data_IF_636032608140
#
_entry.id   IF_636032608140
#
_cell.length_a   1.000
_cell.length_b   1.000
_cell.length_c   1.000
_cell.angle_alpha   90.00
_cell.angle_beta   90.00
_cell.angle_gamma   90.00
#
_symmetry.space_group_name_H-M   'P 1'
#
loop_
_entity.id
_entity.type
_entity.pdbx_description
1 polymer ?
#
# COMPACT_ATOMS: atom_id res chain seq x y z
N UNK A 1 -0.72 20.54 10.22
CA UNK A 1 -0.96 20.28 8.57
C UNK A 1 -0.07 21.30 8.02
N UNK A 2 0.57 20.90 6.60
CA UNK A 2 1.28 21.82 5.37
C UNK A 2 0.07 22.61 4.88
N UNK A 3 0.52 22.97 5.22
CA UNK A 3 -0.21 24.41 3.61
C UNK A 3 0.63 25.09 2.60
N UNK A 4 -0.06 24.78 1.19
CA UNK A 4 0.83 25.72 -0.19
C UNK A 4 1.60 26.96 0.46
N UNK A 5 2.83 27.23 0.01
CA UNK A 5 3.31 28.04 0.09
C UNK A 5 4.95 28.16 0.63
N UNK A 6 5.50 29.28 0.17
CA UNK A 6 6.85 29.96 0.66
C UNK A 6 7.17 29.20 2.03
N UNK A 7 6.16 29.46 3.22
CA UNK A 7 6.75 29.41 4.80
C UNK A 7 6.75 27.64 5.12
N UNK A 8 5.63 27.39 4.34
CA UNK A 8 5.93 25.92 4.51
C UNK A 8 7.53 25.29 4.46
N UNK A 9 7.28 25.45 3.01
CA UNK A 9 8.71 24.77 2.57
C UNK A 9 10.17 24.89 3.51
N UNK A 10 9.73 26.09 3.76
CA UNK A 10 10.88 26.41 4.57
C UNK A 10 10.90 25.99 6.06
N UNK A 11 10.26 25.66 6.79
CA UNK A 11 10.05 24.69 7.78
C UNK A 11 10.56 23.10 7.22
N UNK A 12 9.94 22.42 6.39
CA UNK A 12 10.28 21.36 6.05
C UNK A 12 11.22 21.26 5.83
N UNK A 13 12.39 22.58 5.09
CA UNK A 13 13.90 22.63 4.64
C UNK A 13 14.40 22.41 5.88
N UNK A 14 14.49 22.92 6.48
CA UNK A 14 14.64 23.68 8.37
C UNK A 14 14.10 22.10 9.02
N UNK A 15 13.38 21.05 9.09
CA UNK A 15 13.53 20.11 9.76
C UNK A 15 14.15 19.09 9.56
N UNK A 16 14.70 19.29 7.99
CA UNK A 16 15.10 18.08 7.41
C UNK A 16 17.30 18.49 6.78
N UNK A 17 17.01 19.68 7.45
CA UNK A 17 18.47 20.23 7.17
C UNK A 17 19.22 20.50 5.59
N UNK A 18 17.81 21.09 5.13
CA UNK A 18 18.12 21.12 3.69
C UNK A 18 18.41 22.77 3.71
N UNK A 19 19.33 22.88 2.26
CA UNK A 19 19.09 24.55 2.49
C UNK A 19 18.21 25.79 1.88
N UNK A 20 17.10 26.27 2.21
CA UNK A 20 15.84 26.68 1.85
C UNK A 20 16.26 27.66 1.08
N UNK A 21 16.40 27.41 -0.69
CA UNK A 21 16.79 28.35 -1.20
C UNK A 21 15.54 29.45 -1.83
N UNK A 22 15.51 30.63 -2.09
CA UNK A 22 14.85 31.18 -2.96
C UNK A 22 13.98 30.83 -3.76
N UNK A 23 12.51 30.09 -3.62
CA UNK A 23 11.87 30.04 -4.46
C UNK A 23 11.48 28.41 -4.38
N UNK A 24 11.85 27.94 -3.08
CA UNK A 24 11.36 26.67 -2.58
C UNK A 24 10.31 26.97 -2.42
N UNK A 25 9.52 25.52 -3.12
CA UNK A 25 7.86 25.12 -3.10
C UNK A 25 7.39 23.79 -2.82
N UNK A 26 6.40 23.60 -1.98
CA UNK A 26 5.56 22.50 -1.43
C UNK A 26 4.45 22.52 -3.00
N UNK A 27 3.96 21.58 -3.66
CA UNK A 27 3.64 20.96 -4.91
C UNK A 27 2.91 20.14 -4.41
N UNK A 28 1.23 19.71 -4.08
CA UNK A 28 0.68 18.60 -3.54
C UNK A 28 0.56 18.05 -4.88
N UNK A 29 0.88 16.36 -4.21
CA UNK A 29 0.96 15.39 -5.41
C UNK A 29 -0.08 14.57 -5.40
N UNK A 30 -0.36 13.58 -4.30
CA UNK A 30 -1.57 12.51 -4.20
C UNK A 30 -1.82 13.10 -2.40
N UNK A 31 -2.73 12.29 -1.73
CA UNK A 31 -3.53 11.89 -0.81
C UNK A 31 -4.61 11.02 -0.42
N UNK A 32 -3.43 9.99 0.53
CA UNK A 32 -4.14 8.50 0.65
C UNK A 32 -4.99 8.63 2.28
N UNK A 33 -5.32 7.75 2.61
CA UNK A 33 -5.57 7.56 3.77
C UNK A 33 -4.97 7.58 5.06
N UNK A 34 -3.71 7.41 5.06
CA UNK A 34 -2.77 7.42 5.59
C UNK A 34 -1.82 8.86 5.86
N UNK A 35 -1.83 9.60 5.24
CA UNK A 35 -1.04 11.12 4.80
C UNK A 35 -0.91 11.71 3.47
N UNK A 36 -0.38 12.55 3.13
CA UNK A 36 -0.05 13.78 1.63
C UNK A 36 1.21 13.48 1.26
N UNK A 37 1.05 13.58 0.20
CA UNK A 37 2.38 13.20 -0.21
C UNK A 37 3.00 15.08 -0.82
N UNK A 38 3.94 15.72 -1.04
CA UNK A 38 4.36 16.96 -1.50
C UNK A 38 5.43 16.36 -2.34
N UNK A 39 5.41 17.47 -3.42
CA UNK A 39 7.34 17.30 -4.15
C UNK A 39 7.37 18.93 -3.17
N UNK A 40 8.86 18.71 -2.76
CA UNK A 40 9.19 19.80 -2.71
C UNK A 40 10.28 19.88 -3.61
N UNK A 41 10.47 21.44 -4.33
CA UNK A 41 11.51 21.64 -5.07
C UNK A 41 12.19 22.33 -4.06
N UNK A 42 13.51 22.06 -4.32
CA UNK A 42 15.06 23.11 -3.82
C UNK A 42 15.86 23.12 -4.43
N UNK A 43 16.08 24.58 -5.02
CA UNK A 43 17.10 24.37 -6.13
C UNK A 43 16.84 23.78 -7.56
N UNK A 44 18.02 23.18 -6.93
CA UNK A 44 18.02 22.09 -8.57
C UNK A 44 17.70 20.62 -7.95
N UNK A 45 17.11 20.44 -6.68
CA UNK A 45 17.42 19.07 -5.65
C UNK A 45 15.13 19.07 -5.82
N UNK A 46 15.01 17.19 -6.04
CA UNK A 46 13.46 17.55 -5.96
C UNK A 46 13.30 16.43 -5.11
N UNK A 47 12.24 16.58 -4.04
CA UNK A 47 11.83 15.55 -2.99
C UNK A 47 10.62 15.26 -2.86
N UNK A 48 10.12 14.08 -2.04
CA UNK A 48 9.26 13.93 -1.86
C UNK A 48 8.70 13.66 -0.35
N UNK A 49 7.83 14.65 -0.02
CA UNK A 49 7.92 14.50 1.22
C UNK A 49 6.34 14.07 1.95
N UNK A 50 6.44 13.00 2.52
CA UNK A 50 5.49 12.62 3.17
C UNK A 50 4.74 13.23 4.69
N UNK A 51 3.91 13.70 4.41
CA UNK A 51 2.86 14.60 5.88
C UNK A 51 1.87 12.99 6.35
N UNK A 52 1.87 12.47 7.39
CA UNK A 52 1.16 11.62 8.02
C UNK A 52 0.66 12.07 8.86
N UNK A 53 -0.88 11.34 8.99
CA UNK A 53 -2.08 11.67 9.53
C UNK A 53 -2.04 11.03 10.98
N UNK A 54 -1.38 10.19 11.29
CA UNK A 54 -1.15 8.87 12.34
C UNK A 54 -0.07 9.70 13.10
N UNK A 55 0.27 9.21 14.21
CA UNK A 55 1.45 8.89 14.87
C UNK A 55 2.31 8.18 14.53
N UNK A 56 3.73 8.25 13.86
CA UNK A 56 4.75 6.87 13.69
C UNK A 56 5.44 6.82 14.37
N UNK A 57 5.66 5.47 14.61
CA UNK A 57 7.38 4.96 15.34
C UNK A 57 8.96 5.20 14.22
N UNK A 58 9.56 6.22 14.89
CA UNK A 58 10.69 6.21 14.66
C UNK A 58 11.89 4.31 14.48
N UNK A 59 11.84 3.70 15.28
CA UNK A 59 12.23 2.39 15.23
C UNK A 59 11.87 2.10 13.93
N UNK A 60 10.46 1.92 13.91
CA UNK A 60 9.89 1.02 12.77
C UNK A 60 10.35 1.95 11.64
N UNK A 61 10.05 3.18 11.74
CA UNK A 61 10.47 3.88 9.71
C UNK A 61 12.39 3.35 9.88
N UNK A 62 12.75 3.65 10.90
CA UNK A 62 14.39 3.08 10.58
C UNK A 62 14.56 1.69 10.07
N UNK A 63 14.11 0.88 10.57
CA UNK A 63 13.95 -0.67 10.29
C UNK A 63 13.43 -0.64 9.08
N UNK A 64 12.90 0.45 8.10
CA UNK A 64 12.13 0.14 6.90
C UNK A 64 13.24 0.94 5.87
N UNK A 65 13.72 2.31 6.51
CA UNK A 65 14.53 2.71 5.68
C UNK A 65 16.28 1.81 5.13
N UNK A 66 16.25 0.88 6.31
CA UNK A 66 17.54 0.42 6.45
C UNK A 66 17.43 -0.99 5.49
N UNK A 67 15.87 -1.63 5.26
CA UNK A 67 15.76 -2.99 4.24
C UNK A 67 15.75 -2.11 2.98
N UNK A 68 14.55 -0.35 2.73
CA UNK A 68 14.28 0.01 1.60
C UNK A 68 16.20 0.48 0.93
N UNK A 69 16.93 0.56 1.87
CA UNK A 69 18.58 0.76 1.28
C UNK A 69 19.48 -0.69 0.94
N UNK A 70 19.28 -1.47 1.83
CA UNK A 70 19.30 -2.79 1.36
C UNK A 70 19.47 -3.20 -0.43
N UNK A 71 17.86 -2.95 -0.52
CA UNK A 71 16.80 -3.14 -2.01
C UNK A 71 17.51 -2.18 -2.74
N UNK A 72 17.71 -0.84 -2.90
CA UNK A 72 18.40 -0.12 -3.62
C UNK A 72 19.93 -0.34 -4.04
N UNK A 73 20.86 -0.84 -2.71
CA UNK A 73 22.15 -1.12 -3.30
C UNK A 73 21.90 -2.74 -4.09
N UNK A 74 21.00 -3.72 -3.90
CA UNK A 74 20.75 -4.79 -5.00
C UNK A 74 20.15 -3.92 -6.22
N UNK A 75 19.82 -3.20 -6.50
CA UNK A 75 19.47 -2.45 -8.24
C UNK A 75 17.81 -2.69 -8.33
N UNK A 76 17.38 -2.00 -7.11
CA UNK A 76 15.68 -2.15 -7.09
C UNK A 76 15.83 -0.54 -6.89
N UNK A 77 14.98 -0.62 -8.05
CA UNK A 77 14.73 1.28 -8.04
C UNK A 77 13.03 1.59 -7.08
N UNK A 78 13.69 2.62 -6.01
CA UNK A 78 12.70 3.18 -4.98
C UNK A 78 13.26 4.52 -4.62
N UNK A 79 12.48 5.48 -4.15
CA UNK A 79 12.94 6.57 -3.32
C UNK A 79 13.18 6.38 -1.95
N UNK A 80 14.98 6.64 -1.97
CA UNK A 80 15.56 6.61 -1.04
C UNK A 80 14.75 7.14 0.47
N UNK A 81 14.60 6.77 1.28
CA UNK A 81 14.67 7.76 2.77
C UNK A 81 15.79 8.54 2.80
N UNK A 82 15.64 9.80 3.56
CA UNK A 82 16.53 10.57 3.81
C UNK A 82 16.30 10.96 5.03
N UNK A 83 17.16 11.15 6.16
CA UNK A 83 17.12 11.78 7.58
C UNK A 83 17.25 13.34 7.41
N UNK A 84 16.78 13.72 8.43
CA UNK A 84 16.52 14.58 8.89
C UNK A 84 17.01 15.29 9.91
N UNK A 85 17.10 16.35 10.81
CA UNK A 85 18.35 16.76 11.95
C UNK A 85 18.59 15.48 12.75
N UNK A 86 19.09 15.59 13.26
CA UNK A 86 19.08 14.39 14.24
C UNK A 86 19.92 13.13 13.85
N UNK A 87 19.80 12.76 12.98
CA UNK A 87 19.69 11.31 12.04
C UNK A 87 18.28 10.48 12.21
N UNK A 88 17.32 11.57 12.21
CA UNK A 88 15.71 10.62 12.61
C UNK A 88 14.92 10.87 11.05
N UNK A 89 14.83 9.96 10.50
CA UNK A 89 13.66 9.45 9.62
C UNK A 89 12.70 10.28 9.80
N UNK A 90 11.94 10.64 10.95
CA UNK A 90 10.62 11.11 10.98
C UNK A 90 10.90 12.58 12.26
N UNK A 91 10.14 13.32 11.41
CA UNK A 91 10.75 15.10 11.83
C UNK A 91 8.92 15.75 12.16
N UNK A 92 8.81 15.91 13.00
CA UNK A 92 7.90 17.04 13.54
C UNK A 92 7.77 18.20 13.15
N UNK A 93 6.35 18.51 11.98
CA UNK A 93 6.55 20.09 11.57
C UNK A 93 6.57 21.31 12.55
N UNK A 94 6.15 20.93 13.96
CA UNK A 94 5.91 21.85 14.59
C UNK A 94 5.98 21.22 16.08
N UNK A 95 7.43 21.02 16.59
CA UNK A 95 7.70 20.59 18.27
C UNK A 95 6.13 20.77 18.75
N UNK A 96 5.34 20.25 19.56
CA UNK A 96 4.72 20.68 20.79
C UNK A 96 3.40 21.68 20.16
N UNK A 97 3.19 21.33 19.15
CA UNK A 97 1.68 21.82 18.85
C UNK A 97 1.16 20.44 17.76
N UNK A 98 -0.23 20.58 17.56
CA UNK A 98 -0.84 19.45 16.66
C UNK A 98 0.17 19.87 15.38
N UNK A 99 0.90 19.71 15.08
CA UNK A 99 2.05 19.69 13.99
C UNK A 99 2.03 18.17 13.32
N UNK A 100 2.04 17.71 11.95
CA UNK A 100 1.74 16.55 11.61
C UNK A 100 3.35 16.02 11.73
N UNK A 101 3.85 14.64 11.40
CA UNK A 101 4.76 14.14 11.18
C UNK A 101 5.36 13.85 9.84
N UNK A 102 6.64 14.03 9.20
CA UNK A 102 6.98 14.07 7.91
C UNK A 102 8.10 13.18 7.85
N UNK A 103 7.91 12.83 6.83
CA UNK A 103 8.97 11.85 5.99
C UNK A 103 9.92 12.49 4.91
N UNK A 104 11.06 12.11 4.79
CA UNK A 104 11.56 12.76 3.16
C UNK A 104 12.27 12.04 2.74
N UNK A 105 12.18 11.68 1.37
CA UNK A 105 12.48 10.76 0.19
C UNK A 105 13.09 11.38 -1.15
N UNK A 106 13.99 10.57 -1.67
CA UNK A 106 14.57 11.27 -3.32
C UNK A 106 13.39 11.06 -4.11
N UNK A 107 13.15 12.13 -4.45
CA UNK A 107 12.26 12.53 -5.94
C UNK A 107 12.62 11.31 -6.83
N UNK A 108 11.30 10.84 -7.34
CA UNK A 108 11.30 9.95 -8.70
C UNK A 108 10.38 10.30 -9.83
N UNK A 109 11.16 10.62 -10.90
CA UNK A 109 11.01 11.16 -12.17
C UNK A 109 10.52 9.63 -12.91
N UNK A 110 8.85 9.37 -12.92
CA UNK A 110 8.14 9.01 -13.37
C UNK A 110 6.71 9.05 -13.96
N UNK A 111 5.89 7.71 -14.64
CA UNK A 111 4.79 8.14 -14.96
C UNK A 111 4.07 7.02 -14.29
N UNK A 112 2.30 6.94 -13.77
CA UNK A 112 1.58 5.76 -13.89
C UNK A 112 1.67 4.62 -14.68
N UNK A 113 1.95 3.44 -14.34
CA UNK A 113 1.90 2.45 -14.95
C UNK A 113 0.55 2.09 -15.77
N UNK A 114 0.83 2.18 -17.36
CA UNK A 114 -0.23 1.42 -17.69
C UNK A 114 -0.52 0.01 -17.94
N UNK A 115 -1.22 -0.22 -17.09
CA UNK A 115 -1.74 -1.68 -16.95
C UNK A 115 -1.94 -2.33 -18.58
N UNK A 116 -2.66 -1.62 -19.54
CA UNK A 116 -2.33 -2.34 -20.96
C UNK A 116 -0.86 -2.07 -21.19
N UNK A 117 0.28 -2.00 -21.19
CA UNK A 117 1.45 -1.66 -21.29
C UNK A 117 1.89 -2.69 -21.95
N UNK A 118 2.68 -2.97 -23.26
CA UNK A 118 3.21 -4.02 -23.59
C UNK A 118 4.74 -4.56 -22.59
N UNK A 119 5.03 -5.78 -22.21
CA UNK A 119 6.02 -6.05 -21.29
C UNK A 119 5.62 -5.72 -19.73
N UNK A 120 4.45 -5.17 -19.01
CA UNK A 120 4.32 -5.22 -17.91
C UNK A 120 4.43 -5.79 -16.94
N UNK A 121 3.18 -6.98 -17.83
CA UNK A 121 2.96 -8.36 -16.81
C UNK A 121 4.45 -9.01 -16.56
N UNK A 122 5.33 -8.98 -17.36
CA UNK A 122 6.76 -9.51 -17.35
C UNK A 122 7.64 -8.91 -16.25
N UNK A 123 7.31 -7.57 -16.53
CA UNK A 123 8.30 -6.52 -15.40
C UNK A 123 8.00 -6.42 -14.33
N UNK A 124 6.72 -6.64 -14.09
CA UNK A 124 6.20 -6.57 -12.52
C UNK A 124 6.63 -8.34 -12.01
N UNK A 125 6.35 -8.59 -12.66
CA UNK A 125 6.49 -10.36 -12.64
C UNK A 125 8.15 -10.65 -12.07
N UNK A 126 9.42 -10.13 -12.85
CA UNK A 126 10.41 -10.09 -12.39
C UNK A 126 10.90 -9.18 -11.40
N UNK A 127 10.19 -7.89 -10.99
CA UNK A 127 10.22 -7.07 -10.29
C UNK A 127 10.28 -7.66 -8.63
N UNK A 128 8.79 -8.27 -8.46
CA UNK A 128 7.88 -9.35 -7.22
C UNK A 128 9.04 -10.30 -6.58
N UNK A 129 9.96 -10.81 -8.10
CA UNK A 129 10.52 -12.54 -7.96
C UNK A 129 11.60 -11.43 -7.35
N UNK A 130 12.27 -10.31 -7.83
CA UNK A 130 13.60 -10.05 -7.05
C UNK A 130 13.43 -9.66 -5.68
N UNK A 131 12.29 -8.77 -5.80
CA UNK A 131 11.65 -8.38 -4.14
C UNK A 131 12.22 -9.43 -3.29
N UNK A 132 11.42 -10.78 -3.40
CA UNK A 132 11.61 -11.86 -2.68
C UNK A 132 12.78 -12.60 -2.35
N UNK A 133 13.46 -12.69 -3.69
CA UNK A 133 14.70 -13.10 -3.74
C UNK A 133 15.57 -12.59 -2.83
N UNK A 134 15.60 -10.83 -2.75
CA UNK A 134 16.46 -9.94 -1.59
C UNK A 134 15.89 -10.32 -0.31
N UNK A 135 14.53 -10.75 0.28
CA UNK A 135 14.26 -10.59 1.13
C UNK A 135 14.66 -11.15 1.96
N UNK A 136 14.62 -10.29 3.72
CA UNK A 136 15.29 -11.02 4.87
C UNK A 136 14.36 -11.60 5.60
N UNK A 137 14.67 -12.69 6.16
CA UNK A 137 13.73 -13.16 6.98
C UNK A 137 13.31 -12.36 8.20
N UNK A 138 12.49 -12.14 8.44
CA UNK A 138 11.22 -11.45 9.52
C UNK A 138 11.39 -11.73 10.85
N UNK A 139 11.45 -10.85 11.18
CA UNK A 139 11.27 -11.20 12.88
C UNK A 139 10.33 -11.10 13.24
N UNK A 140 9.52 -11.22 14.55
CA UNK A 140 8.58 -10.87 15.20
C UNK A 140 7.05 -11.42 14.73
N UNK A 141 5.95 -10.80 14.70
CA UNK A 141 4.53 -11.53 14.89
C UNK A 141 4.15 -10.85 13.35
N UNK A 142 3.22 -11.57 12.93
CA UNK A 142 2.36 -10.58 12.04
C UNK A 142 1.71 -9.50 12.09
N UNK A 143 1.38 -8.46 11.66
CA UNK A 143 0.92 -7.29 12.09
C UNK A 143 -0.96 -8.15 12.23
N UNK A 144 -1.74 -7.60 13.43
CA UNK A 144 -3.17 -8.64 12.59
C UNK A 144 -3.80 -8.18 11.32
N UNK A 145 -3.46 -6.36 11.31
CA UNK A 145 -3.52 -6.21 9.51
C UNK A 145 -4.04 -6.58 8.55
N UNK A 146 -3.01 -7.90 8.52
CA UNK A 146 -2.71 -8.75 7.48
C UNK A 146 -3.27 -10.31 7.57
N UNK A 147 -3.35 -10.64 8.87
CA UNK A 147 -3.68 -12.22 8.56
C UNK A 147 -4.85 -12.18 9.59
N UNK A 148 -5.96 -11.25 10.23
CA UNK A 148 -7.04 -11.35 10.89
C UNK A 148 -8.08 -10.32 10.19
N UNK A 149 -9.48 -10.66 10.31
CA UNK A 149 -10.45 -9.81 9.62
C UNK A 149 -11.57 -9.66 11.02
N UNK A 150 -12.15 -8.20 10.66
CA UNK A 150 -13.54 -7.82 11.72
C UNK A 150 -13.98 -9.38 11.78
N UNK A 151 -14.94 -9.07 13.08
CA UNK A 151 -16.24 -10.21 13.42
C UNK A 151 -17.16 -10.74 12.43
N UNK A 152 -17.86 -11.84 11.76
CA UNK A 152 -18.86 -11.63 10.98
C UNK A 152 -19.65 -10.51 11.63
N UNK A 153 -20.29 -10.31 12.53
CA UNK A 153 -21.33 -9.24 12.84
C UNK A 153 -20.92 -7.45 12.62
N UNK A 154 -19.87 -7.73 12.40
CA UNK A 154 -19.43 -6.55 12.45
C UNK A 154 -19.97 -5.48 11.63
N UNK A 155 -20.10 -6.44 10.05
CA UNK A 155 -20.87 -5.72 8.83
C UNK A 155 -22.48 -4.88 9.03
N UNK A 156 -22.88 -5.95 9.42
CA UNK A 156 -24.19 -5.54 10.04
C UNK A 156 -24.33 -4.49 11.06
N UNK A 157 -23.49 -4.67 11.90
CA UNK A 157 -23.71 -3.34 12.83
C UNK A 157 -23.51 -1.96 12.42
N UNK A 158 -22.13 -2.25 11.46
CA UNK A 158 -21.70 -0.91 10.36
C UNK A 158 -22.92 -0.14 9.23
N UNK A 159 -23.66 -1.43 9.05
CA UNK A 159 -24.65 -1.28 8.10
C UNK A 159 -25.80 -0.21 8.79
N UNK A 160 -26.31 -0.96 9.97
CA UNK A 160 -27.31 -0.58 10.77
C UNK A 160 -26.72 0.90 11.26
N UNK A 161 -25.40 0.76 11.72
CA UNK A 161 -25.12 2.35 11.95
C UNK A 161 -25.17 3.33 11.04
N UNK A 162 -24.83 3.10 10.07
CA UNK A 162 -24.64 4.35 8.77
C UNK A 162 -25.92 4.38 8.23
N UNK A 163 -27.20 3.41 8.13
CA UNK A 163 -28.26 3.91 8.12
C UNK A 163 -28.99 4.70 9.21
N UNK A 164 -28.56 4.50 10.52
CA UNK A 164 -28.69 5.62 11.76
C UNK A 164 -28.58 6.94 11.22
N UNK A 165 -27.40 7.10 10.84
CA UNK A 165 -26.45 8.43 10.51
C UNK A 165 -27.19 8.75 9.17
N UNK A 166 -27.98 8.18 8.07
CA UNK A 166 -28.69 8.49 6.88
C UNK A 166 -26.82 7.98 6.05
N UNK A 167 -26.47 7.48 6.15
CA UNK A 167 -25.00 7.34 5.25
C UNK A 167 -25.11 6.62 3.69
N UNK A 168 -24.74 7.45 2.47
CA UNK A 168 -25.21 6.70 1.49
C UNK A 168 -24.92 5.55 0.91
N UNK A 169 -23.68 4.53 1.45
CA UNK A 169 -23.11 3.18 1.66
C UNK A 169 -23.83 2.37 2.17
N UNK A 170 -24.90 2.68 3.13
CA UNK A 170 -25.29 1.81 4.06
C UNK A 170 -25.45 0.59 3.96
N UNK A 171 -26.89 1.20 2.24
CA UNK A 171 -26.76 -0.45 2.00
C UNK A 171 -26.53 -1.40 0.95
N UNK A 172 -25.43 -0.71 0.62
CA UNK A 172 -24.68 -1.42 -0.32
C UNK A 172 -23.53 -1.97 0.97
N UNK A 173 -23.45 -1.97 1.83
CA UNK A 173 -22.70 -2.45 2.96
C UNK A 173 -23.36 -3.88 3.17
N UNK A 174 -24.98 -3.30 3.81
CA UNK A 174 -25.83 -4.87 3.96
C UNK A 174 -25.90 -6.08 3.23
N UNK A 175 -25.74 -4.98 1.90
CA UNK A 175 -26.43 -6.06 0.58
C UNK A 175 -25.08 -6.92 0.12
N UNK A 176 -23.98 -6.68 1.48
CA UNK A 176 -22.73 -6.97 0.59
C UNK A 176 -21.88 -8.03 1.83
N UNK A 177 -22.84 -8.05 2.96
CA UNK A 177 -22.91 -8.76 4.36
C UNK A 177 -22.02 -10.04 4.07
N UNK A 178 -22.82 -10.86 3.63
CA UNK A 178 -22.78 -12.52 2.87
C UNK A 178 -21.65 -12.58 2.07
N UNK A 179 -21.18 -11.66 1.31
CA UNK A 179 -19.81 -11.83 0.77
C UNK A 179 -18.83 -11.77 1.24
N UNK A 180 -18.68 -10.74 2.23
CA UNK A 180 -17.97 -10.46 3.15
C UNK A 180 -17.31 -11.33 4.06
N UNK A 181 -18.22 -11.97 5.01
CA UNK A 181 -18.15 -13.13 5.49
C UNK A 181 -17.27 -14.45 4.75
N UNK A 182 -17.99 -14.32 3.19
CA UNK A 182 -17.59 -15.73 2.46
C UNK A 182 -15.99 -15.44 2.29
N UNK A 183 -15.64 -14.40 2.62
CA UNK A 183 -14.08 -13.59 1.80
C UNK A 183 -13.53 -13.63 2.67
N UNK A 184 -13.58 -13.59 3.92
CA UNK A 184 -13.24 -13.59 5.68
C UNK A 184 -13.08 -14.66 6.02
N UNK A 185 -13.72 -15.66 5.26
CA UNK A 185 -13.01 -17.19 5.60
C UNK A 185 -11.92 -17.91 4.71
N UNK A 186 -11.96 -17.42 3.82
CA UNK A 186 -10.90 -17.52 2.87
C UNK A 186 -9.40 -16.88 4.23
N UNK A 187 -9.79 -15.78 5.17
CA UNK A 187 -7.55 -15.11 5.98
C UNK A 187 -7.61 -16.25 6.82
N UNK A 188 -6.32 -16.78 6.83
CA UNK A 188 -6.14 -17.07 7.58
C UNK A 188 -4.75 -16.59 8.14
N UNK A 189 -4.36 -17.54 9.74
CA UNK A 189 -2.93 -16.92 10.29
C UNK A 189 -1.41 -17.22 8.96
N UNK A 190 -0.73 -16.29 8.88
CA UNK A 190 0.36 -17.16 7.86
C UNK A 190 1.42 -17.44 9.26
N UNK A 191 1.95 -18.69 8.67
CA UNK A 191 3.10 -19.37 9.12
C UNK A 191 3.66 -18.78 9.17
N UNK A 192 4.79 -19.06 10.79
CA UNK A 192 5.81 -18.16 11.26
C UNK A 192 6.86 -18.28 10.73
N UNK A 193 7.21 -19.83 10.06
CA UNK A 193 8.44 -19.82 9.58
C UNK A 193 9.17 -19.82 8.10
N UNK A 194 7.62 -18.90 7.50
CA UNK A 194 8.04 -18.69 6.17
C UNK A 194 7.86 -17.30 5.77
N UNK A 195 8.06 -16.30 7.16
CA UNK A 195 8.28 -14.82 7.29
C UNK A 195 9.18 -13.97 6.70
N UNK A 196 9.08 -13.50 5.42
CA UNK A 196 10.04 -12.27 4.93
C UNK A 196 9.61 -10.49 5.10
N UNK A 197 10.31 -10.03 5.13
CA UNK A 197 10.13 -8.51 4.81
C UNK A 197 9.57 -8.38 3.65
N UNK A 198 8.15 -8.59 3.16
CA UNK A 198 7.30 -7.67 1.97
C UNK A 198 6.90 -6.39 1.91
N UNK A 199 6.35 -5.83 0.68
CA UNK A 199 6.35 -5.14 0.37
C UNK A 199 4.65 -4.55 1.39
N UNK A 200 3.86 -5.62 1.08
CA UNK A 200 2.43 -5.90 1.37
C UNK A 200 1.28 -4.61 1.04
N UNK A 201 1.94 -4.31 -0.08
CA UNK A 201 1.02 -2.79 -0.20
C UNK A 201 1.63 -2.80 -2.13
N UNK A 202 1.58 -4.14 -2.81
CA UNK A 202 2.49 -4.50 -4.22
C UNK A 202 1.60 -3.99 -5.32
N UNK A 203 0.47 -2.59 -5.27
CA UNK A 203 -0.39 -2.45 -6.62
C UNK A 203 0.00 -1.94 -7.74
N UNK A 204 -0.67 -1.11 -8.70
CA UNK A 204 -0.12 -0.09 -9.32
C UNK A 204 0.10 1.12 -9.08
N UNK A 205 -0.43 1.82 -8.15
CA UNK A 205 -0.37 2.90 -7.83
C UNK A 205 0.64 3.32 -7.12
N UNK A 206 1.50 2.29 -6.44
CA UNK A 206 2.85 2.05 -5.80
C UNK A 206 3.85 1.62 -6.54
N UNK A 207 3.51 2.32 -7.81
CA UNK A 207 4.54 1.84 -9.25
C UNK A 207 5.16 2.80 -10.11
N UNK A 208 6.02 3.11 -10.38
CA UNK A 208 6.00 4.13 -11.84
C UNK A 208 7.35 3.68 -12.57
N UNK A 209 6.75 4.18 -13.65
CA UNK A 209 7.88 3.74 -14.89
C UNK A 209 8.22 4.97 -15.18
N UNK A 210 10.25 5.02 -15.29
CA UNK A 210 10.85 6.08 -15.51
C UNK A 210 11.16 6.13 -16.92
N UNK A 211 11.41 7.44 -17.61
CA UNK A 211 11.98 7.19 -18.71
C UNK A 211 12.92 6.17 -19.24
N UNK A 212 13.58 5.81 -18.56
CA UNK A 212 14.23 4.35 -18.87
C UNK A 212 13.53 2.75 -19.35
N UNK A 213 11.69 2.90 -18.75
CA UNK A 213 11.26 1.97 -19.03
C UNK A 213 11.22 0.84 -17.54
N UNK A 214 12.45 1.34 -16.72
CA UNK A 214 12.17 0.66 -15.59
C UNK A 214 11.34 1.12 -14.87
N UNK A 215 11.31 -0.03 -13.62
CA UNK A 215 9.66 -0.02 -12.45
C UNK A 215 10.14 0.42 -11.35
N UNK A 216 10.03 1.55 -10.79
CA UNK A 216 10.31 1.98 -9.22
C UNK A 216 9.10 2.43 -8.50
N UNK A 217 9.15 1.26 -7.48
CA UNK A 217 8.37 0.92 -5.96
C UNK A 217 8.15 1.60 -4.90
N UNK A 218 7.11 2.68 -4.83
CA UNK A 218 7.00 3.77 -4.19
C UNK A 218 6.49 3.03 -2.52
N UNK A 219 6.46 4.01 -1.70
CA UNK A 219 5.39 3.79 -0.65
C UNK A 219 5.36 2.57 0.38
N UNK A 220 6.95 2.32 1.18
CA UNK A 220 7.36 1.29 1.70
C UNK A 220 6.78 1.30 3.06
N UNK A 221 6.09 2.35 3.38
CA UNK A 221 5.19 2.47 4.98
C UNK A 221 5.07 1.27 5.48
N UNK A 222 4.09 0.42 5.15
CA UNK A 222 3.83 -0.97 4.59
C UNK A 222 4.83 -2.34 5.05
N UNK A 223 5.86 -1.80 4.67
CA UNK A 223 6.92 -2.85 4.66
C UNK A 223 7.08 -3.65 5.89
N UNK A 224 7.24 -5.06 5.78
CA UNK A 224 7.14 -5.93 7.28
C UNK A 224 7.18 -7.35 7.14
N UNK A 225 6.74 -8.28 8.39
CA UNK A 225 6.59 -9.80 7.92
C UNK A 225 5.20 -10.00 7.04
N UNK A 226 5.71 -10.70 6.14
CA UNK A 226 4.70 -11.49 5.06
C UNK A 226 5.11 -12.65 4.47
N UNK A 227 4.30 -13.62 4.35
CA UNK A 227 4.43 -14.88 3.71
C UNK A 227 4.43 -14.58 1.54
N UNK A 228 5.86 -14.48 0.83
CA UNK A 228 5.83 -14.74 -0.52
C UNK A 228 4.75 -14.65 -1.10
N UNK A 229 3.93 -15.86 -0.80
CA UNK A 229 2.83 -16.43 -1.43
C UNK A 229 1.66 -15.54 -1.26
N UNK A 230 1.07 -14.89 -0.37
CA UNK A 230 0.48 -13.96 0.36
C UNK A 230 0.59 -12.74 -0.45
N UNK A 231 1.63 -12.19 -0.78
CA UNK A 231 1.89 -11.18 -1.92
C UNK A 231 1.61 -11.10 -2.89
N UNK A 232 2.20 -12.37 -3.36
CA UNK A 232 1.91 -12.65 -4.93
C UNK A 232 0.58 -13.28 -5.44
N UNK A 233 -0.12 -13.82 -4.37
CA UNK A 233 -1.78 -13.23 -4.87
C UNK A 233 -2.45 -11.97 -4.51
N UNK A 234 -1.68 -11.03 -3.68
CA UNK A 234 -2.34 -9.89 -4.01
C UNK A 234 -1.62 -9.59 -4.99
N UNK A 235 -0.77 -9.14 -5.42
CA UNK A 235 -0.33 -8.79 -6.29
C UNK A 235 -0.99 -9.41 -7.94
N UNK A 236 -1.57 -10.64 -7.68
CA UNK A 236 -2.17 -10.90 -8.69
C UNK A 236 -3.71 -10.46 -9.23
N UNK A 237 -4.08 -10.25 -8.33
CA UNK A 237 -5.22 -9.64 -7.96
C UNK A 237 -5.07 -8.19 -8.26
N UNK A 238 -4.32 -7.25 -7.84
CA UNK A 238 -4.20 -6.09 -7.97
C UNK A 238 -3.81 -5.43 -9.82
N UNK A 239 -2.92 -6.49 -10.38
CA UNK A 239 -2.53 -6.27 -11.25
C UNK A 239 -3.34 -6.67 -12.38
N UNK A 240 -3.81 -7.92 -12.44
CA UNK A 240 -5.12 -8.74 -13.43
C UNK A 240 -6.10 -9.08 -13.09
N UNK A 241 -6.53 -8.72 -12.30
CA UNK A 241 -7.95 -8.78 -11.51
C UNK A 241 -8.69 -7.76 -11.92
N UNK A 242 -10.03 -8.21 -12.67
CA UNK A 242 -11.21 -6.82 -13.47
C UNK A 242 -12.45 -7.00 -12.41
N UNK A 243 -12.96 -5.57 -12.49
CA UNK A 243 -14.00 -5.81 -11.87
C UNK A 243 -15.33 -6.01 -12.13
N UNK A 244 -15.07 -7.07 -13.23
CA UNK A 244 -16.28 -7.89 -13.44
C UNK A 244 -15.99 -8.79 -13.74
N UNK A 245 -15.26 -9.69 -12.53
CA UNK A 245 -14.53 -10.85 -11.76
C UNK A 245 -13.98 -11.88 -12.73
N UNK A 246 -13.38 -11.20 -13.90
CA UNK A 246 -12.68 -12.15 -14.74
C UNK A 246 -10.97 -11.49 -14.75
N UNK A 247 -10.23 -12.22 -15.59
CA UNK A 247 -8.45 -11.82 -15.24
C UNK A 247 -7.66 -12.01 -16.62
N UNK A 248 -7.20 -11.22 -16.56
CA UNK A 248 -5.88 -11.92 -18.51
C UNK A 248 -5.57 -12.76 -18.02
N UNK A 249 -5.89 -13.61 -18.37
CA UNK A 249 -4.86 -15.35 -18.18
C UNK A 249 -4.01 -15.08 -18.69
N UNK A 250 -3.50 -14.47 -19.89
CA UNK A 250 -2.00 -14.55 -20.45
C UNK A 250 -1.14 -13.48 -19.57
N UNK A 251 -1.60 -12.44 -18.97
CA UNK A 251 -0.48 -11.58 -18.26
C UNK A 251 -0.52 -12.39 -17.11
N UNK A 252 -1.43 -12.98 -16.51
CA UNK A 252 -1.11 -13.60 -14.73
C UNK A 252 0.49 -15.03 -15.58
N UNK A 253 0.20 -15.56 -16.62
CA UNK A 253 1.30 -16.21 -16.82
C UNK A 253 2.57 -16.06 -17.05
N UNK A 254 2.52 -14.64 -17.57
CA UNK A 254 3.58 -13.90 -18.20
C UNK A 254 4.18 -13.73 -16.44
N UNK A 255 3.48 -13.28 -15.65
CA UNK A 255 3.81 -12.23 -14.14
C UNK A 255 4.49 -13.40 -13.69
N UNK A 256 3.05 -14.80 -13.63
CA UNK A 256 4.52 -16.00 -12.83
C UNK A 256 5.61 -16.93 -13.69
N UNK A 257 5.98 -16.62 -14.98
CA UNK A 257 6.86 -16.97 -15.39
C UNK A 257 8.17 -15.72 -15.00
N UNK A 258 8.09 -14.94 -15.08
CA UNK A 258 8.71 -14.10 -14.67
C UNK A 258 9.03 -13.30 -13.00
N UNK A 259 8.03 -13.90 -12.50
CA UNK A 259 8.24 -13.72 -11.13
C UNK A 259 9.51 -15.16 -10.62
N UNK A 260 9.26 -16.41 -11.39
CA UNK A 260 10.09 -17.51 -10.95
C UNK A 260 11.53 -17.32 -11.23
N UNK A 261 11.39 -16.34 -12.76
CA UNK A 261 12.63 -15.48 -13.47
C UNK A 261 13.75 -15.08 -12.54
N UNK A 262 13.25 -14.23 -12.01
CA UNK A 262 13.69 -13.36 -10.71
C UNK A 262 14.10 -13.96 -9.69
N UNK A 263 13.70 -15.05 -9.48
CA UNK A 263 14.16 -15.86 -8.00
C UNK A 263 12.98 -15.86 -6.79
N UNK A 264 11.88 -15.29 -7.53
CA UNK A 264 10.63 -15.43 -6.07
C UNK A 264 10.18 -16.78 -6.05
N UNK A 265 9.95 -16.90 -4.29
CA UNK A 265 9.82 -18.23 -3.83
C UNK A 265 8.73 -18.93 -4.11
N UNK A 266 7.27 -17.57 -3.73
CA UNK A 266 5.93 -17.71 -3.54
C UNK A 266 5.25 -18.68 -4.57
N UNK A 267 4.20 -19.36 -3.69
CA UNK A 267 3.50 -20.09 -4.47
C UNK A 267 2.61 -20.06 -3.85
N UNK A 268 1.36 -19.99 -5.43
CA UNK A 268 -0.31 -20.32 -4.80
C UNK A 268 -0.82 -21.30 -4.62
N UNK A 269 -1.18 -21.79 -3.75
CA UNK A 269 -1.19 -23.35 -3.30
C UNK A 269 -3.11 -23.65 -3.39
N UNK A 270 -3.54 -22.76 -2.71
CA UNK A 270 -5.05 -23.04 -2.72
C UNK A 270 -5.65 -21.08 -2.26
N UNK A 271 -7.06 -21.31 -2.13
CA UNK A 271 -7.71 -19.60 -1.92
C UNK A 271 -7.10 -18.67 -0.80
N UNK A 272 -6.54 -19.67 0.08
CA UNK A 272 -6.12 -18.84 1.26
C UNK A 272 -4.76 -18.47 1.51
N UNK A 273 -4.00 -18.29 -0.13
CA UNK A 273 -2.88 -17.68 -0.49
C UNK A 273 -3.60 -16.10 -1.10
N UNK A 274 -4.60 -15.49 -1.05
CA UNK A 274 -5.46 -14.59 -0.96
C UNK A 274 -5.70 -14.04 0.21
N UNK A 275 -5.11 -14.59 1.62
CA UNK A 275 -6.04 -14.11 2.42
C UNK A 275 -4.99 -12.98 3.23
N UNK A 276 -3.70 -12.39 2.63
CA UNK A 276 -3.20 -11.04 3.51
C UNK A 276 -4.10 -10.34 1.97
N UNK A 277 -4.37 -10.37 0.95
CA UNK A 277 -5.05 -9.01 0.08
C UNK A 277 -6.43 -8.87 0.94
N UNK A 278 -7.28 -10.20 0.99
CA UNK A 278 -8.59 -9.44 1.86
C UNK A 278 -8.10 -9.54 3.06
N UNK A 279 -7.78 -9.80 4.11
CA UNK A 279 -7.80 -9.12 5.59
C UNK A 279 -7.42 -7.47 5.59
N UNK A 280 -6.55 -7.30 4.33
CA UNK A 280 -6.21 -5.72 4.25
C UNK A 280 -7.24 -4.91 3.59
N UNK A 281 -8.56 -5.70 2.99
CA UNK A 281 -9.50 -5.18 2.38
C UNK A 281 -10.48 -4.97 3.47
N UNK A 282 -10.97 -5.95 3.94
CA UNK A 282 -11.98 -6.05 4.93
C UNK A 282 -11.29 -4.94 6.50
N UNK A 283 -10.52 -4.96 6.42
CA UNK A 283 -10.03 -4.11 7.53
C UNK A 283 -10.06 -2.35 7.60
N UNK A 284 -9.84 -2.49 6.20
CA UNK A 284 -9.81 -1.07 5.42
C UNK A 284 -10.98 -0.64 5.56
N UNK A 285 -11.83 -1.47 4.93
CA UNK A 285 -13.54 -0.94 4.91
C UNK A 285 -13.98 -0.84 6.27
N UNK A 286 -13.62 -1.69 7.32
CA UNK A 286 -13.65 -1.67 8.98
C UNK A 286 -13.57 -0.23 9.36
N UNK A 287 -12.17 0.21 8.96
CA UNK A 287 -11.79 1.34 9.21
C UNK A 287 -12.07 2.68 8.98
N UNK A 288 -12.37 2.58 7.77
CA UNK A 288 -12.59 4.00 6.59
C UNK A 288 -14.32 3.74 7.19
N UNK A 289 -15.02 2.89 7.51
CA UNK A 289 -16.55 2.61 8.28
C UNK A 289 -16.13 3.13 9.55
N UNK A 290 -15.39 3.27 10.39
CA UNK A 290 -15.58 3.81 11.69
C UNK A 290 -15.27 5.29 11.50
N UNK A 291 -14.57 5.38 10.68
CA UNK A 291 -13.51 7.51 10.22
C UNK A 291 -15.04 8.16 9.92
N UNK A 292 -15.95 7.27 8.92
CA UNK A 292 -16.92 7.98 8.20
C UNK A 292 -18.04 7.99 9.56
N UNK A 293 -18.08 7.19 10.33
CA UNK A 293 -19.69 7.34 11.68
C UNK A 293 -18.94 8.15 12.25
N UNK A 294 -17.60 8.62 12.74
CA UNK A 294 -17.25 9.09 13.70
C UNK A 294 -17.77 10.48 14.25
N UNK A 295 -18.29 11.21 14.59
CA UNK A 295 -18.46 12.64 14.44
C UNK A 295 -17.73 13.78 14.91
N UNK A 296 -15.89 13.21 15.67
CA UNK A 296 -15.29 13.92 16.47
C UNK A 296 -14.34 13.95 14.73
N UNK A 297 -14.22 13.09 14.15
CA UNK A 297 -13.17 13.26 13.05
C UNK A 297 -13.72 14.51 11.88
N UNK A 298 -12.55 14.72 11.57
CA UNK A 298 -12.76 16.29 10.19
C UNK A 298 -13.77 15.78 9.30
N UNK A 299 -15.01 16.66 8.69
CA UNK A 299 -15.46 16.57 7.89
C UNK A 299 -14.90 15.84 6.18
N UNK A 300 -13.58 16.63 6.09
CA UNK A 300 -12.66 16.12 4.97
C UNK A 300 -12.33 14.43 5.07
N UNK A 301 -12.07 14.13 6.49
CA UNK A 301 -11.79 12.65 6.59
C UNK A 301 -12.36 12.23 6.70
N UNK A 302 -14.21 12.22 6.47
CA UNK A 302 -15.19 11.58 6.97
C UNK A 302 -16.01 11.68 5.81
N UNK A 303 -15.66 12.38 4.90
CA UNK A 303 -16.07 12.45 3.23
C UNK A 303 -15.23 11.51 2.55
N UNK A 304 -14.24 11.78 2.63
CA UNK A 304 -12.87 10.40 1.85
C UNK A 304 -13.12 9.23 2.57
N UNK A 305 -13.51 8.64 3.75
CA UNK A 305 -13.56 7.70 4.11
C UNK A 305 -14.93 7.15 3.65
N UNK A 306 -16.12 7.88 3.59
CA UNK A 306 -17.36 7.49 2.61
C UNK A 306 -17.26 7.17 1.10
N UNK A 307 -16.02 7.45 0.34
CA UNK A 307 -15.78 7.26 -1.16
C UNK A 307 -15.23 6.14 -1.18
N UNK A 308 -13.76 5.96 -0.02
CA UNK A 308 -13.41 4.53 0.26
C UNK A 308 -14.58 3.63 0.04
N UNK A 309 -15.22 3.51 1.10
CA UNK A 309 -16.27 2.56 1.51
C UNK A 309 -17.09 2.14 0.26
N UNK A 310 -17.40 3.49 -0.41
CA UNK A 310 -18.07 2.84 -1.65
C UNK A 310 -17.58 2.04 -2.94
N UNK A 311 -16.38 2.86 -2.96
CA UNK A 311 -14.97 2.25 -3.75
C UNK A 311 -14.88 0.59 -3.42
N UNK A 312 -14.64 0.04 -2.29
CA UNK A 312 -14.09 -0.99 -1.67
C UNK A 312 -14.78 -1.94 -2.04
N UNK A 313 -16.18 -1.44 -1.21
CA UNK A 313 -17.68 -2.38 -1.77
C UNK A 313 -17.91 -2.98 -3.38
N UNK A 314 -17.35 -2.24 -3.98
CA UNK A 314 -18.00 -2.09 -5.53
C UNK A 314 -16.60 -3.20 -6.15
N UNK A 315 -15.55 -3.24 -5.45
CA UNK A 315 -14.76 -3.41 -5.97
C UNK A 315 -14.30 -5.20 -5.22
N UNK A 316 -15.25 -5.50 -4.71
CA UNK A 316 -14.75 -6.84 -4.00
C UNK A 316 -14.49 -7.81 -5.13
N UNK A 317 -13.39 -8.56 -4.71
CA UNK A 317 -13.15 -9.66 -5.48
C UNK A 317 -14.42 -10.77 -5.10
N UNK A 318 -14.70 -11.69 -6.93
CA UNK A 318 -15.40 -12.52 -6.71
C UNK A 318 -14.75 -14.05 -6.61
N UNK A 319 -15.55 -14.83 -5.42
CA UNK A 319 -14.96 -15.99 -5.37
C UNK A 319 -14.50 -16.89 -6.12
N UNK A 320 -15.11 -16.74 -7.95
CA UNK A 320 -14.66 -17.61 -8.28
C UNK A 320 -13.69 -16.81 -9.58
N UNK A 321 -13.27 -15.62 -9.14
CA UNK A 321 -11.92 -15.08 -9.51
C UNK A 321 -10.70 -15.55 -8.82
N UNK A 322 -10.93 -15.62 -7.35
CA UNK A 322 -9.92 -16.58 -6.27
C UNK A 322 -9.76 -18.14 -6.99
N UNK A 323 -10.73 -18.26 -7.09
CA UNK A 323 -11.11 -19.62 -7.51
C UNK A 323 -10.09 -20.27 -8.76
N UNK A 324 -10.40 -19.24 -9.99
CA UNK A 324 -9.53 -18.92 -11.40
C UNK A 324 -8.03 -18.58 -10.97
N UNK A 325 -7.83 -17.82 -10.38
CA UNK A 325 -5.84 -17.45 -10.18
C UNK A 325 -5.50 -18.44 -9.78
N UNK A 326 -6.37 -19.10 -8.88
CA UNK A 326 -5.66 -19.96 -7.97
C UNK A 326 -5.14 -21.36 -8.45
N UNK A 327 -5.73 -21.79 -9.68
CA UNK A 327 -6.33 -22.82 -10.58
C UNK A 327 -4.91 -21.93 -11.62
N UNK A 328 -5.00 -21.17 -12.20
CA UNK A 328 -4.00 -20.76 -13.18
C UNK A 328 -3.29 -20.70 -12.25
N UNK A 329 -2.71 -20.46 -11.65
CA UNK A 329 -1.05 -20.37 -10.81
C UNK A 329 -0.65 -21.52 -10.24
N UNK A 330 -1.36 -22.81 -10.27
CA UNK A 330 -1.49 -24.29 -10.01
C UNK A 330 -1.14 -24.95 -11.16
N UNK A 331 -1.38 -24.37 -12.48
CA UNK A 331 -1.35 -24.90 -14.09
C UNK A 331 0.17 -24.28 -14.35
N UNK A 332 0.45 -23.19 -13.76
CA UNK A 332 1.83 -22.37 -14.56
C UNK A 332 3.21 -22.36 -13.46
N UNK A 333 3.06 -22.70 -12.40
CA UNK A 333 4.04 -23.06 -11.30
C UNK A 333 4.37 -24.27 -11.15
N UNK A 334 3.44 -25.46 -11.49
CA UNK A 334 3.17 -26.84 -11.07
C UNK A 334 3.98 -27.40 -12.27
#
# INVERSE_FOLDING_TARGET
>A
MICDGSESSGLVCGAFGLTAEPGAALIPVSRGAMGRVWRLDAGAERYAVKELFWESDEESVRTEAAFTAHLESAGIRLPGSLPGRGGRFLQELAPGQDGGWLRLYRWIDGVPVDLAGPGLAAAIGDLAGRLHALARPAGGPVDPWYDTVPAPATWDQLADAARGQGAGWAEAMAGRAGLLCDLADLVTRMPGDRLVTCHRDLHPDNVLVEASGELAVLDWDDAGPACPDRELAGLLMFWHGHDDGTADDAAVRRTLAAYRAGGGPGQLRDEQSFGMYLACRLNFLEAQASVALDPGAAPEHRAYASSEISDTLARLPAPSLISHLTSLAAATLG
#
